data_IF_949284917899
#
_entry.id   IF_949284917899
#
_cell.length_a   1.000
_cell.length_b   1.000
_cell.length_c   1.000
_cell.angle_alpha   90.00
_cell.angle_beta   90.00
_cell.angle_gamma   90.00
#
_symmetry.space_group_name_H-M   'P 1'
#
loop_
_entity.id
_entity.type
_entity.pdbx_description
1 polymer ?
#
# COMPACT_ATOMS: atom_id res chain seq x y z
N UNK A 1 46.19 -33.81 48.91
CA UNK A 1 46.17 -35.04 47.95
C UNK A 1 44.81 -36.19 48.06
N UNK A 2 45.04 -36.04 47.08
CA UNK A 2 43.12 -37.03 46.25
C UNK A 2 42.40 -36.23 46.05
N UNK A 3 42.14 -35.19 45.27
CA UNK A 3 40.70 -34.87 44.48
C UNK A 3 40.52 -35.68 43.05
N UNK A 4 40.62 -36.85 42.58
CA UNK A 4 40.02 -37.94 41.59
C UNK A 4 39.77 -38.61 41.37
N UNK A 5 38.75 -38.51 42.00
CA UNK A 5 37.64 -39.77 41.77
C UNK A 5 35.93 -39.74 41.65
N UNK A 6 35.96 -38.35 41.54
CA UNK A 6 34.29 -37.48 41.74
C UNK A 6 33.73 -37.62 39.90
N UNK A 7 34.48 -37.41 39.11
CA UNK A 7 34.16 -36.86 37.53
C UNK A 7 33.96 -38.04 36.68
N UNK A 8 34.66 -38.95 37.21
CA UNK A 8 34.42 -40.64 36.38
C UNK A 8 32.76 -41.27 36.54
N UNK A 9 32.64 -41.23 37.97
CA UNK A 9 31.40 -42.01 37.84
C UNK A 9 30.32 -41.12 38.11
N UNK A 10 29.89 -39.81 37.84
CA UNK A 10 28.64 -38.96 37.04
C UNK A 10 28.42 -38.95 34.85
N UNK A 11 29.97 -39.19 34.37
CA UNK A 11 29.95 -39.55 33.43
C UNK A 11 29.12 -40.93 33.01
N UNK A 12 29.58 -41.72 33.80
CA UNK A 12 29.09 -43.59 33.64
C UNK A 12 27.93 -43.24 34.23
N UNK A 13 27.17 -42.25 34.97
CA UNK A 13 25.73 -43.01 34.85
C UNK A 13 24.86 -41.93 34.16
N UNK A 14 25.10 -40.93 33.75
CA UNK A 14 24.52 -40.06 32.30
C UNK A 14 24.87 -41.30 30.63
N UNK A 15 25.90 -41.79 30.55
CA UNK A 15 26.25 -42.68 29.52
C UNK A 15 25.12 -44.03 29.56
N UNK A 16 24.53 -44.01 30.74
CA UNK A 16 24.14 -45.40 31.36
C UNK A 16 22.27 -44.68 31.07
N UNK A 17 22.05 -43.71 31.22
CA UNK A 17 20.68 -43.26 31.07
C UNK A 17 20.68 -43.07 29.86
N UNK A 18 21.25 -43.07 29.03
CA UNK A 18 20.98 -42.40 27.77
C UNK A 18 20.62 -44.06 26.53
N UNK A 19 21.73 -44.33 27.06
CA UNK A 19 21.54 -45.88 26.52
C UNK A 19 20.09 -46.54 26.95
N UNK A 20 19.16 -46.29 28.10
CA UNK A 20 17.79 -46.90 28.33
C UNK A 20 16.79 -46.32 27.22
N UNK A 21 17.70 -45.24 26.63
CA UNK A 21 15.97 -44.77 25.99
C UNK A 21 16.09 -45.42 24.30
N UNK A 22 17.14 -46.60 23.77
CA UNK A 22 16.57 -47.04 22.86
C UNK A 22 16.27 -48.51 22.76
N UNK A 23 15.23 -49.06 23.70
CA UNK A 23 15.26 -50.06 24.04
C UNK A 23 13.91 -50.15 25.12
N UNK A 24 12.83 -50.53 23.84
CA UNK A 24 11.47 -50.18 24.64
C UNK A 24 10.17 -49.52 23.76
N UNK A 25 10.00 -50.67 22.54
CA UNK A 25 8.58 -50.76 22.76
C UNK A 25 8.08 -51.02 21.14
N UNK A 26 8.46 -52.82 21.21
CA UNK A 26 7.73 -53.02 20.14
C UNK A 26 5.96 -53.19 20.38
N UNK A 27 5.01 -52.59 20.03
CA UNK A 27 3.48 -53.20 20.18
C UNK A 27 2.68 -52.01 20.98
N UNK A 28 2.29 -51.16 20.12
CA UNK A 28 1.21 -50.45 20.52
C UNK A 28 0.60 -49.86 19.51
N UNK A 29 -0.92 -50.21 19.27
CA UNK A 29 -1.75 -49.58 17.84
C UNK A 29 -1.80 -48.77 17.97
N UNK A 30 -1.41 -48.24 16.49
CA UNK A 30 -1.46 -46.94 16.49
C UNK A 30 -3.28 -46.58 16.08
N UNK A 31 -3.07 -45.38 16.65
CA UNK A 31 -4.65 -44.52 16.18
C UNK A 31 -4.79 -43.95 15.77
N UNK A 32 -5.85 -44.05 14.77
CA UNK A 32 -6.12 -43.75 13.46
C UNK A 32 -5.17 -41.82 13.75
N UNK A 33 -4.43 -42.15 12.69
CA UNK A 33 -4.52 -40.41 12.33
C UNK A 33 -5.33 -40.05 11.53
N UNK A 34 -6.11 -39.13 12.26
CA UNK A 34 -6.86 -38.59 11.08
C UNK A 34 -6.11 -38.13 10.59
N UNK A 35 -5.90 -38.24 8.66
CA UNK A 35 -5.58 -37.46 7.62
C UNK A 35 -6.72 -35.90 7.57
N UNK A 36 -6.51 -34.58 8.03
CA UNK A 36 -7.04 -33.98 7.80
C UNK A 36 -6.95 -33.67 6.67
N UNK A 37 -7.46 -34.20 5.61
CA UNK A 37 -8.30 -33.85 4.19
C UNK A 37 -7.99 -32.82 3.99
N UNK A 38 -6.81 -31.64 3.57
CA UNK A 38 -7.16 -30.49 3.43
C UNK A 38 -7.52 -30.66 2.14
N UNK A 39 -8.81 -29.64 2.00
CA UNK A 39 -9.40 -29.75 0.55
C UNK A 39 -8.62 -28.56 -0.43
N UNK A 40 -7.83 -29.52 -1.20
CA UNK A 40 -6.71 -28.73 -2.11
C UNK A 40 -7.53 -27.45 -3.10
N UNK A 41 -8.80 -27.64 -3.49
CA UNK A 41 -9.36 -25.95 -3.94
C UNK A 41 -9.77 -25.01 -3.11
N UNK A 42 -9.91 -25.13 -1.78
CA UNK A 42 -9.82 -24.12 -0.97
C UNK A 42 -8.27 -23.34 -0.87
N UNK A 43 -7.51 -24.33 -1.33
CA UNK A 43 -5.75 -23.71 -1.13
C UNK A 43 -5.84 -23.06 -2.87
N UNK A 44 -5.98 -23.32 -3.30
CA UNK A 44 -5.91 -22.53 -4.66
C UNK A 44 -6.96 -21.52 -5.03
N UNK A 45 -7.79 -21.11 -4.42
CA UNK A 45 -8.66 -19.94 -4.08
C UNK A 45 -7.69 -18.86 -3.59
N UNK A 46 -7.65 -19.60 -2.24
CA UNK A 46 -6.96 -18.50 -1.57
C UNK A 46 -5.30 -17.79 -2.19
N UNK A 47 -4.75 -18.95 -2.60
CA UNK A 47 -3.36 -18.59 -3.27
C UNK A 47 -3.31 -17.78 -4.51
N UNK A 48 -4.25 -17.92 -5.28
CA UNK A 48 -4.83 -17.15 -6.28
C UNK A 48 -5.39 -15.83 -5.80
N UNK A 49 -5.92 -15.91 -4.41
CA UNK A 49 -6.15 -14.39 -3.99
C UNK A 49 -5.25 -13.56 -3.56
N UNK A 50 -4.11 -14.29 -2.77
CA UNK A 50 -2.79 -13.43 -2.68
C UNK A 50 -2.32 -12.89 -3.40
N UNK A 51 -1.82 -14.32 -4.78
CA UNK A 51 -1.30 -13.45 -6.11
C UNK A 51 -1.86 -12.18 -6.91
N UNK A 52 -3.39 -12.46 -6.34
CA UNK A 52 -4.00 -11.14 -7.36
C UNK A 52 -3.95 -9.96 -6.30
N UNK A 53 -4.10 -9.97 -4.92
CA UNK A 53 -3.18 -8.97 -4.17
C UNK A 53 -2.13 -8.13 -4.11
N UNK A 54 -1.29 -9.45 -4.15
CA UNK A 54 0.01 -8.94 -4.42
C UNK A 54 0.30 -7.76 -5.97
N UNK A 55 -0.04 -8.70 -6.88
CA UNK A 55 -0.80 -7.61 -8.37
C UNK A 55 -1.15 -6.36 -7.72
N UNK A 56 -1.94 -6.69 -7.06
CA UNK A 56 -2.74 -5.13 -7.08
C UNK A 56 -1.58 -4.12 -6.49
N UNK A 57 -0.82 -4.17 -5.26
CA UNK A 57 -0.58 -3.35 -4.40
C UNK A 57 1.16 -2.99 -5.28
N UNK A 58 1.35 -4.10 -6.54
CA UNK A 58 2.69 -3.75 -7.67
C UNK A 58 2.36 -2.85 -8.41
N UNK A 59 0.43 -2.69 -8.82
CA UNK A 59 -0.02 -1.74 -10.42
C UNK A 59 -0.37 -0.69 -9.40
N UNK A 60 -0.79 -0.42 -8.24
CA UNK A 60 -1.30 1.15 -7.52
C UNK A 60 -0.20 1.73 -6.98
N UNK A 61 -0.10 2.99 -7.54
CA UNK A 61 0.98 3.64 -6.37
C UNK A 61 0.04 4.24 -4.95
N UNK A 62 1.44 3.28 -4.60
CA UNK A 62 1.49 3.61 -2.74
C UNK A 62 1.25 5.50 -2.56
N UNK A 63 1.00 5.29 -1.70
CA UNK A 63 0.63 6.85 -0.85
C UNK A 63 2.19 7.90 -1.55
N UNK A 64 3.20 6.97 -1.02
CA UNK A 64 4.66 7.30 -0.79
C UNK A 64 5.48 7.42 -2.40
N UNK A 65 4.82 7.05 -3.52
CA UNK A 65 4.92 6.22 -4.63
C UNK A 65 4.64 7.89 -5.61
N UNK A 66 3.22 8.08 -4.99
CA UNK A 66 2.67 9.07 -5.11
C UNK A 66 3.20 10.61 -4.86
N UNK A 67 3.52 10.83 -4.12
CA UNK A 67 4.50 12.21 -3.46
C UNK A 67 5.89 12.00 -4.24
N UNK A 68 6.43 10.85 -4.63
CA UNK A 68 7.98 11.15 -5.14
C UNK A 68 7.22 11.38 -7.00
N UNK A 69 6.18 11.07 -7.58
CA UNK A 69 6.05 10.97 -8.87
C UNK A 69 5.86 13.05 -8.79
N UNK A 70 5.30 13.42 -7.76
CA UNK A 70 4.87 15.01 -8.04
C UNK A 70 5.71 15.37 -7.61
N UNK A 71 6.53 15.00 -6.73
CA UNK A 71 8.00 15.73 -6.68
C UNK A 71 8.97 15.87 -7.58
N UNK A 72 8.93 14.67 -8.28
CA UNK A 72 9.86 14.15 -9.32
C UNK A 72 9.25 14.67 -10.78
N UNK A 73 8.36 15.44 -10.63
CA UNK A 73 8.05 16.10 -11.72
C UNK A 73 7.39 17.59 -11.69
N UNK A 74 8.63 17.84 -10.65
CA UNK A 74 8.79 19.43 -10.69
C UNK A 74 7.87 20.10 -9.92
N UNK A 75 7.10 19.76 -9.55
CA UNK A 75 5.90 20.56 -8.57
C UNK A 75 6.31 20.92 -7.61
N UNK A 76 5.88 22.07 -6.40
CA UNK A 76 5.81 22.22 -5.50
C UNK A 76 5.07 22.18 -4.34
N UNK A 77 5.53 21.97 -3.04
CA UNK A 77 4.79 22.27 -1.85
C UNK A 77 3.26 23.13 -1.21
N UNK A 78 2.37 22.92 -1.49
CA UNK A 78 1.40 23.54 -0.90
C UNK A 78 0.38 22.73 0.12
N UNK A 79 0.50 23.36 1.51
CA UNK A 79 0.12 22.81 2.66
C UNK A 79 -1.57 22.85 2.65
N UNK A 80 -2.08 23.92 1.90
CA UNK A 80 -3.18 24.07 1.82
C UNK A 80 -3.93 22.82 1.08
N UNK A 81 -3.26 22.31 0.45
CA UNK A 81 -3.79 20.92 -0.57
C UNK A 81 -4.63 19.71 0.18
N UNK A 82 -3.34 19.99 1.66
CA UNK A 82 -3.41 18.68 2.71
C UNK A 82 -4.46 18.39 3.04
N UNK A 83 -5.33 17.56 4.18
CA UNK A 83 -6.38 17.32 4.88
C UNK A 83 -6.04 17.64 6.36
N UNK A 84 -6.44 18.87 6.44
CA UNK A 84 -6.40 19.64 8.14
C UNK A 84 -6.30 18.27 9.14
N UNK A 85 -5.16 18.47 9.66
CA UNK A 85 -5.19 17.58 11.08
C UNK A 85 -6.09 17.78 12.34
N UNK A 86 -6.67 18.98 12.12
CA UNK A 86 -7.98 19.40 13.27
C UNK A 86 -9.47 18.60 13.02
N UNK A 87 -9.26 17.62 11.42
CA UNK A 87 -10.90 17.23 11.40
C UNK A 87 -10.22 15.75 11.49
N UNK A 88 -9.23 15.12 12.52
CA UNK A 88 -8.99 13.69 12.82
C UNK A 88 -10.25 13.24 13.78
N UNK A 89 -11.02 14.29 14.67
CA UNK A 89 -11.63 13.89 15.45
C UNK A 89 -13.25 13.71 14.62
N UNK A 90 -13.24 14.00 13.40
CA UNK A 90 -14.57 14.10 12.81
C UNK A 90 -14.72 12.70 12.41
N UNK A 91 -13.45 12.03 12.14
CA UNK A 91 -13.86 10.36 11.18
C UNK A 91 -14.01 9.53 12.80
N UNK A 92 -15.19 8.95 12.77
CA UNK A 92 -15.68 8.25 13.78
C UNK A 92 -15.82 7.07 13.27
N UNK A 93 -16.55 6.85 11.97
CA UNK A 93 -17.20 5.27 11.40
C UNK A 93 -15.80 4.47 10.75
N UNK A 94 -15.59 3.15 10.69
CA UNK A 94 -14.54 2.49 9.99
C UNK A 94 -14.65 2.71 8.31
N UNK A 95 -15.65 3.35 8.04
CA UNK A 95 -15.49 3.80 6.97
C UNK A 95 -14.35 5.22 6.14
N UNK A 96 -15.25 6.67 7.45
CA UNK A 96 -14.47 7.30 7.53
C UNK A 96 -13.00 7.62 7.91
N UNK A 97 -12.65 6.06 9.02
CA UNK A 97 -11.48 6.30 9.27
C UNK A 97 -10.10 5.94 8.86
N UNK A 98 -10.53 4.45 7.82
CA UNK A 98 -10.17 4.02 6.69
C UNK A 98 -9.88 4.71 5.51
N UNK A 99 -10.58 5.59 4.65
CA UNK A 99 -10.13 6.28 4.01
C UNK A 99 -9.42 8.08 4.63
N UNK A 100 -9.42 7.98 5.59
CA UNK A 100 -8.70 8.58 6.34
C UNK A 100 -7.14 8.59 6.65
N UNK A 101 -7.25 7.08 7.06
CA UNK A 101 -5.65 6.80 7.25
C UNK A 101 -5.39 6.56 5.49
N UNK A 102 -5.77 6.15 4.63
CA UNK A 102 -4.80 6.34 3.55
C UNK A 102 -4.71 7.69 3.18
N UNK A 103 -5.33 9.24 3.27
CA UNK A 103 -5.31 10.02 2.69
C UNK A 103 -4.05 10.86 4.00
N UNK A 104 -4.11 10.26 5.15
CA UNK A 104 -3.23 11.14 6.09
C UNK A 104 -1.84 10.60 5.96
N UNK A 105 -1.80 9.43 5.24
CA UNK A 105 -0.53 9.01 4.79
C UNK A 105 -0.25 9.29 3.52
N UNK A 106 -0.77 9.50 2.69
CA UNK A 106 -0.40 10.06 1.84
C UNK A 106 0.04 11.90 2.27
N UNK A 107 -0.42 12.26 2.69
CA UNK A 107 -0.39 13.54 3.08
C UNK A 107 0.90 14.05 3.81
N UNK A 108 1.04 12.69 4.66
CA UNK A 108 2.74 12.34 5.28
C UNK A 108 3.56 12.33 4.50
N UNK A 109 3.18 11.56 3.76
CA UNK A 109 4.30 11.26 2.78
C UNK A 109 5.06 12.27 1.68
N UNK A 110 3.92 13.07 1.57
CA UNK A 110 3.89 14.56 0.68
C UNK A 110 4.94 15.41 1.18
N UNK A 111 4.36 15.83 2.49
CA UNK A 111 5.07 16.71 3.60
C UNK A 111 6.60 16.04 4.28
N UNK A 112 6.86 15.11 4.06
CA UNK A 112 8.28 14.26 4.32
C UNK A 112 9.17 14.74 2.71
N UNK A 113 8.36 14.13 1.88
CA UNK A 113 8.84 14.51 0.67
C UNK A 113 9.50 15.75 0.44
N UNK A 114 8.70 16.63 1.16
CA UNK A 114 9.50 18.56 1.25
C UNK A 114 9.78 18.57 2.45
N UNK A 115 10.18 17.86 3.16
CA UNK A 115 11.47 17.82 4.35
C UNK A 115 9.96 19.20 5.56
N UNK A 116 8.83 18.97 5.28
CA UNK A 116 7.89 19.60 6.54
C UNK A 116 8.21 19.11 7.66
N UNK A 117 9.44 19.17 8.56
CA UNK A 117 8.94 18.39 9.76
C UNK A 117 8.15 18.60 10.93
N UNK A 118 7.51 19.60 10.91
CA UNK A 118 6.39 19.94 11.74
C UNK A 118 4.96 19.18 11.48
N UNK A 119 4.90 19.53 9.84
CA UNK A 119 3.35 18.37 9.39
C UNK A 119 3.62 16.76 9.32
N UNK A 120 5.08 16.51 9.07
CA UNK A 120 5.50 15.23 8.93
C UNK A 120 5.31 14.46 10.38
N UNK A 121 5.35 15.15 11.71
CA UNK A 121 4.85 14.86 12.81
C UNK A 121 3.24 14.82 13.47
N UNK A 122 2.75 15.78 12.86
CA UNK A 122 1.39 16.23 12.64
C UNK A 122 0.49 14.73 12.30
N UNK A 123 1.10 14.69 10.65
CA UNK A 123 0.05 13.70 9.91
C UNK A 123 0.00 12.32 11.07
N UNK A 124 1.94 12.23 10.87
CA UNK A 124 1.70 10.68 11.59
C UNK A 124 0.55 10.27 12.93
N UNK A 125 0.86 11.56 13.83
CA UNK A 125 -0.05 11.24 14.83
C UNK A 125 -1.54 11.30 14.72
N UNK A 126 -1.86 11.82 13.05
CA UNK A 126 -3.36 11.97 12.73
C UNK A 126 -3.49 10.42 11.99
N UNK A 127 -2.66 9.68 11.28
CA UNK A 127 -2.56 8.46 10.75
C UNK A 127 -2.47 7.77 11.63
N UNK A 128 -2.09 7.41 13.22
CA UNK A 128 -1.90 6.85 13.96
C UNK A 128 -3.16 6.92 14.71
N UNK A 129 -3.57 7.66 14.97
CA UNK A 129 -5.07 7.53 15.55
C UNK A 129 -5.94 7.17 14.45
N UNK A 130 -6.15 7.22 13.26
CA UNK A 130 -7.35 6.94 12.63
C UNK A 130 -6.43 5.04 12.27
N UNK A 131 -5.51 4.44 12.86
CA UNK A 131 -5.38 3.14 13.20
C UNK A 131 -5.59 2.42 14.06
N UNK A 132 -6.13 3.79 14.84
CA UNK A 132 -6.20 3.01 16.59
C UNK A 132 -7.88 2.92 16.25
N UNK A 133 -8.07 3.74 15.87
CA UNK A 133 -9.47 3.39 15.60
C UNK A 133 -10.41 2.33 14.86
N UNK A 134 -9.04 1.92 14.00
CA UNK A 134 -9.36 0.48 13.07
C UNK A 134 -9.29 -0.86 14.43
N UNK A 135 -8.60 -0.46 14.90
CA UNK A 135 -7.89 -1.18 15.70
C UNK A 135 -7.06 -2.45 15.50
N UNK A 136 -5.72 -1.64 14.05
CA UNK A 136 -4.60 -1.37 13.44
C UNK A 136 -3.34 -1.69 14.36
N UNK A 137 -3.44 -0.68 14.92
CA UNK A 137 -1.95 -0.51 15.95
C UNK A 137 -1.12 -1.59 15.98
N UNK A 138 -1.68 -2.60 16.11
CA UNK A 138 -0.82 -4.11 16.15
C UNK A 138 -0.23 -4.45 15.24
N UNK A 139 -0.22 -3.77 14.13
CA UNK A 139 0.11 -4.12 12.44
C UNK A 139 1.63 -3.17 12.32
N UNK A 140 1.18 -2.29 13.44
CA UNK A 140 2.59 -0.71 13.21
C UNK A 140 3.49 -1.47 14.55
N UNK A 141 4.78 -1.59 14.55
CA UNK A 141 5.51 -1.88 15.21
C UNK A 141 5.94 -0.79 16.32
N UNK A 142 6.10 -0.67 17.70
CA UNK A 142 6.65 0.55 18.25
C UNK A 142 8.21 0.71 17.54
N UNK A 143 9.01 -0.26 17.59
CA UNK A 143 9.88 0.07 16.81
C UNK A 143 10.24 0.89 15.61
N UNK A 144 8.97 1.08 15.03
CA UNK A 144 8.58 1.83 13.49
C UNK A 144 8.87 3.01 13.51
N UNK A 145 7.99 3.46 14.79
CA UNK A 145 7.46 4.59 15.98
C UNK A 145 8.36 5.32 16.01
N UNK A 146 9.32 4.72 16.59
CA UNK A 146 10.41 5.34 16.98
C UNK A 146 11.80 5.30 16.25
N UNK A 147 11.95 4.39 15.61
CA UNK A 147 13.06 4.93 14.53
C UNK A 147 12.30 6.11 13.49
N UNK A 148 11.16 6.40 13.33
CA UNK A 148 10.36 7.31 12.83
C UNK A 148 10.89 8.68 13.05
N UNK A 149 10.78 8.51 14.49
CA UNK A 149 10.73 10.12 15.13
C UNK A 149 12.07 10.41 15.92
N UNK A 150 13.17 9.36 15.45
CA UNK A 150 14.58 9.06 15.79
C UNK A 150 15.39 9.61 14.44
N UNK A 151 14.77 9.32 13.24
CA UNK A 151 15.27 9.84 12.18
C UNK A 151 14.26 10.63 11.17
N UNK A 152 13.50 11.89 11.63
CA UNK A 152 12.55 12.54 11.69
C UNK A 152 12.77 13.58 10.30
N UNK A 153 14.31 13.69 10.66
CA UNK A 153 14.91 14.48 8.99
C UNK A 153 15.76 14.20 8.47
N UNK A 154 15.16 12.44 8.07
CA UNK A 154 15.66 11.50 7.18
C UNK A 154 15.09 11.11 6.24
N UNK A 155 14.65 11.85 5.22
CA UNK A 155 13.58 11.36 4.14
C UNK A 155 13.35 9.93 3.76
N UNK A 156 14.82 9.36 3.59
CA UNK A 156 14.83 7.87 3.43
C UNK A 156 14.26 6.67 3.95
N UNK A 157 14.68 7.16 5.24
CA UNK A 157 14.37 6.23 6.38
C UNK A 157 12.83 6.51 6.57
N UNK A 158 12.03 7.49 6.91
CA UNK A 158 10.89 8.29 6.85
C UNK A 158 9.94 7.34 5.41
N UNK A 159 10.34 7.35 4.49
CA UNK A 159 10.02 6.97 3.40
C UNK A 159 9.76 5.59 3.62
N UNK A 160 10.65 4.75 3.92
CA UNK A 160 10.84 2.76 4.02
C UNK A 160 9.90 2.74 5.07
N UNK A 161 9.90 3.41 6.42
CA UNK A 161 9.05 3.09 7.28
C UNK A 161 7.28 3.15 7.13
N UNK A 162 7.52 4.29 6.25
CA UNK A 162 5.90 4.81 5.82
C UNK A 162 5.40 3.41 5.03
N UNK A 163 6.29 3.20 3.85
CA UNK A 163 6.02 2.32 3.09
C UNK A 163 5.79 1.07 3.42
N UNK A 164 6.48 0.74 4.39
CA UNK A 164 6.54 -1.16 5.32
C UNK A 164 5.28 -1.23 5.87
N UNK A 165 5.22 0.01 7.20
CA UNK A 165 3.96 -0.05 7.81
C UNK A 165 2.66 0.13 6.92
N UNK A 166 2.83 1.34 6.51
CA UNK A 166 1.74 1.00 5.25
C UNK A 166 1.35 -0.05 4.74
N UNK A 167 1.95 -1.28 3.81
CA UNK A 167 1.62 -2.20 3.36
C UNK A 167 1.31 -3.35 4.37
N UNK A 168 2.31 -3.34 5.82
CA UNK A 168 1.68 -4.27 6.86
C UNK A 168 1.13 -4.05 7.27
N UNK A 169 0.15 -2.95 7.59
CA UNK A 169 -0.98 -2.57 8.28
C UNK A 169 -2.30 -3.15 7.15
N UNK A 170 -2.31 -2.83 5.70
CA UNK A 170 -3.20 -3.25 4.81
C UNK A 170 -2.99 -4.84 4.90
N UNK A 171 -1.73 -5.28 4.84
CA UNK A 171 -1.70 -7.21 4.53
C UNK A 171 -2.40 -7.92 6.21
N UNK A 172 -2.17 -6.66 7.35
CA UNK A 172 -2.77 -7.60 8.32
C UNK A 172 -4.65 -7.35 8.56
N UNK A 173 -4.79 -6.18 7.92
CA UNK A 173 -6.41 -6.08 7.75
C UNK A 173 -7.00 -7.23 6.93
N UNK A 174 -6.08 -7.54 5.56
CA UNK A 174 -6.82 -8.66 4.90
C UNK A 174 -6.45 -9.71 5.22
N UNK A 175 -5.77 -10.20 6.51
CA UNK A 175 -5.13 -11.82 7.17
C UNK A 175 -6.62 -11.91 8.49
N UNK A 176 -7.12 -10.76 9.06
CA UNK A 176 -8.23 -10.42 9.93
C UNK A 176 -9.67 -10.31 9.39
N UNK A 177 -9.70 -10.72 7.93
CA UNK A 177 -11.24 -10.87 7.55
C UNK A 177 -11.62 -9.25 7.52
N UNK A 178 -10.77 -8.60 7.15
CA UNK A 178 -11.28 -6.83 6.41
C UNK A 178 -10.83 -6.64 5.39
N UNK A 179 -10.77 -7.02 4.70
CA UNK A 179 -10.88 -6.85 2.84
C UNK A 179 -11.45 -5.13 2.48
N UNK A 180 -12.32 -5.36 3.12
CA UNK A 180 -13.41 -4.07 2.54
C UNK A 180 -12.31 -2.78 3.52
N UNK A 181 -11.94 -3.10 4.52
CA UNK A 181 -11.16 -1.66 5.38
C UNK A 181 -10.06 -1.86 4.43
N UNK A 182 -9.08 -2.64 4.32
CA UNK A 182 -8.02 -2.60 3.45
C UNK A 182 -8.00 -1.89 2.11
N UNK A 183 -8.69 -2.21 1.27
CA UNK A 183 -9.73 -1.84 -0.30
C UNK A 183 -9.84 0.23 0.09
N UNK A 184 -10.71 0.41 1.66
CA UNK A 184 -11.03 1.63 1.57
C UNK A 184 -9.56 2.69 1.88
N UNK A 185 -8.86 1.54 3.03
CA UNK A 185 -7.51 2.92 2.81
C UNK A 185 -6.76 3.09 1.72
N UNK A 186 -6.75 2.19 0.97
CA UNK A 186 -5.56 2.08 -0.19
C UNK A 186 -6.52 2.96 -1.55
N UNK A 187 -8.04 3.12 -1.52
CA UNK A 187 -8.36 4.35 -2.37
C UNK A 187 -8.36 5.22 -1.82
N UNK A 188 -8.69 5.87 -0.06
CA UNK A 188 -8.45 7.03 0.73
C UNK A 188 -6.97 7.68 0.05
N UNK A 189 -6.02 6.85 0.18
CA UNK A 189 -4.06 7.50 -0.40
C UNK A 189 -4.52 7.70 -1.96
N UNK A 190 -4.85 6.57 -2.67
CA UNK A 190 -4.68 6.68 -3.87
C UNK A 190 -5.46 8.18 -4.50
N UNK A 191 -6.81 8.64 -4.11
CA UNK A 191 -7.63 9.74 -4.52
C UNK A 191 -7.07 10.85 -3.74
N UNK A 192 -6.48 10.47 -2.52
CA UNK A 192 -5.64 12.24 -2.03
C UNK A 192 -4.17 11.93 -2.70
N UNK A 193 -3.63 11.13 -3.54
CA UNK A 193 -2.33 11.64 -4.27
C UNK A 193 -3.01 12.03 -5.71
N UNK A 194 -4.32 11.63 -6.32
CA UNK A 194 -4.32 11.99 -7.53
C UNK A 194 -5.48 13.35 -7.66
N UNK A 195 -5.40 13.81 -6.48
CA UNK A 195 -6.17 15.11 -5.93
C UNK A 195 -5.31 16.01 -5.97
N UNK A 196 -4.11 16.01 -5.25
CA UNK A 196 -2.88 16.80 -4.82
C UNK A 196 -2.36 17.04 -6.09
N UNK A 197 -1.99 15.62 -7.05
CA UNK A 197 -1.31 16.09 -8.30
C UNK A 197 -2.34 16.69 -9.48
N UNK A 198 -3.90 16.56 -9.44
CA UNK A 198 -4.27 18.02 -9.95
C UNK A 198 -4.60 19.19 -9.64
N UNK A 199 -4.22 19.76 -8.76
CA UNK A 199 -4.29 20.72 -8.07
C UNK A 199 -2.52 21.46 -8.28
N UNK A 200 -1.83 20.66 -8.41
CA UNK A 200 -0.40 21.05 -8.54
C UNK A 200 0.03 21.55 -10.13
N UNK A 201 -0.77 21.25 -11.10
CA UNK A 201 -0.81 21.15 -12.85
C UNK A 201 -0.91 22.72 -12.72
N UNK A 202 0.13 23.36 -13.36
CA UNK A 202 0.61 24.65 -14.13
C UNK A 202 -0.45 24.55 -15.59
N UNK A 203 -1.92 25.43 -15.20
CA UNK A 203 -2.41 25.36 -16.81
C UNK A 203 -2.02 25.92 -17.27
N UNK A 204 -0.97 26.79 -17.24
CA UNK A 204 -0.44 28.19 -18.27
C UNK A 204 0.82 27.07 -19.14
N UNK A 205 1.30 26.20 -18.94
CA UNK A 205 2.59 25.10 -19.40
C UNK A 205 1.69 23.67 -19.53
N UNK A 206 0.33 23.75 -19.58
CA UNK A 206 -0.52 22.04 -19.27
C UNK A 206 -0.02 21.03 -20.25
N UNK A 207 0.52 21.26 -22.00
CA UNK A 207 1.24 19.95 -22.51
C UNK A 207 2.68 19.85 -22.08
N UNK A 208 3.48 20.71 -21.54
CA UNK A 208 4.74 20.54 -21.23
C UNK A 208 5.14 20.04 -19.75
N UNK A 209 3.84 20.07 -18.78
CA UNK A 209 3.35 20.04 -17.44
C UNK A 209 3.52 18.10 -17.59
N UNK A 210 4.98 17.74 -16.63
CA UNK A 210 5.23 16.36 -16.22
C UNK A 210 3.87 16.03 -15.69
N UNK A 211 3.35 16.54 -14.64
CA UNK A 211 2.54 16.06 -13.73
C UNK A 211 1.44 15.58 -14.80
N UNK A 212 0.99 16.13 -15.67
CA UNK A 212 -0.20 15.51 -16.68
C UNK A 212 0.07 14.44 -17.12
N UNK A 213 1.20 13.84 -17.74
CA UNK A 213 1.69 12.20 -18.03
C UNK A 213 1.26 11.79 -16.87
N UNK A 214 1.79 11.86 -15.51
CA UNK A 214 1.52 10.88 -14.37
C UNK A 214 0.21 10.58 -14.35
N UNK A 215 -0.83 12.28 -14.35
CA UNK A 215 -2.28 11.60 -14.30
C UNK A 215 -2.88 10.85 -15.10
N UNK A 216 -2.46 11.44 -16.60
CA UNK A 216 -2.56 10.36 -17.80
C UNK A 216 -2.12 8.48 -17.12
N UNK A 217 -1.24 8.29 -16.74
CA UNK A 217 -0.92 6.85 -16.00
C UNK A 217 -1.74 6.09 -15.67
N UNK A 218 -2.10 7.16 -14.40
CA UNK A 218 -3.34 6.35 -13.62
C UNK A 218 -5.01 6.21 -14.16
N UNK A 219 -4.92 5.95 -15.75
CA UNK A 219 -5.84 5.25 -16.17
C UNK A 219 -5.50 4.41 -15.96
N UNK A 220 -4.78 3.62 -16.10
CA UNK A 220 -4.40 2.35 -15.55
C UNK A 220 -4.36 1.77 -14.29
N UNK A 221 -4.81 2.52 -13.58
CA UNK A 221 -5.05 2.41 -11.89
C UNK A 221 -6.18 2.43 -11.54
N UNK A 222 -7.16 2.95 -11.80
CA UNK A 222 -8.67 3.00 -12.22
C UNK A 222 -9.24 1.89 -12.18
N UNK A 223 -9.02 0.43 -13.13
CA UNK A 223 -9.75 -0.25 -13.31
C UNK A 223 -8.97 -1.52 -12.42
N UNK A 224 -7.58 -1.42 -11.97
CA UNK A 224 -7.46 -2.30 -10.72
C UNK A 224 -7.90 -2.01 -9.37
N UNK A 225 -8.06 -0.54 -9.07
CA UNK A 225 -8.65 0.16 -8.00
C UNK A 225 -10.50 -0.81 -8.05
N UNK A 226 -10.84 -0.40 -8.77
CA UNK A 226 -12.78 -0.98 -9.27
C UNK A 226 -12.52 -2.49 -8.91
N UNK A 227 -12.01 -3.38 -9.23
CA UNK A 227 -11.66 -4.46 -9.20
C UNK A 227 -11.05 -5.21 -7.39
N UNK A 228 -10.30 -4.45 -6.70
CA UNK A 228 -10.30 -4.79 -5.66
C UNK A 228 -11.20 -4.46 -4.90
N UNK A 229 -11.83 -3.30 -5.03
CA UNK A 229 -13.37 -2.75 -4.17
C UNK A 229 -14.63 -4.28 -5.10
N UNK A 230 -14.61 -4.31 -5.81
CA UNK A 230 -15.60 -5.50 -6.37
C UNK A 230 -14.91 -6.86 -5.07
N UNK A 231 -14.08 -7.09 -4.99
CA UNK A 231 -13.87 -8.22 -4.04
C UNK A 231 -14.45 -8.45 -2.91
N UNK A 232 -14.97 -6.77 -2.30
CA UNK A 232 -15.89 -6.57 -0.97
C UNK A 232 -17.57 -6.13 -1.56
N UNK A 233 -17.52 -6.23 -2.92
CA UNK A 233 -18.94 -6.17 -3.06
C UNK A 233 -20.06 -6.82 -2.14
N UNK A 234 -20.78 -5.88 -2.18
CA UNK A 234 -22.13 -5.81 -1.31
C UNK A 234 -21.58 -5.77 0.33
N UNK A 235 -20.69 -4.85 0.77
CA UNK A 235 -20.40 -3.99 1.64
C UNK A 235 -20.88 -2.41 1.29
N UNK A 236 -21.71 -1.94 1.76
CA UNK A 236 -22.50 -1.18 1.84
C UNK A 236 -21.55 -0.14 1.13
N UNK A 237 -20.58 0.27 2.30
CA UNK A 237 -19.49 1.39 1.96
C UNK A 237 -18.98 1.42 0.77
N UNK A 238 -18.12 0.22 0.36
CA UNK A 238 -17.44 -0.33 -0.43
C UNK A 238 -18.24 0.10 -2.31
N UNK A 239 -20.07 -0.38 -1.89
CA UNK A 239 -20.74 -0.34 -2.89
C UNK A 239 -20.66 1.49 -3.30
N UNK A 240 -20.87 2.08 -1.92
CA UNK A 240 -20.68 3.61 -2.84
C UNK A 240 -19.83 4.12 -2.86
N UNK A 241 -18.63 3.28 -2.42
CA UNK A 241 -17.34 4.00 -2.93
C UNK A 241 -17.16 3.09 -4.43
N UNK A 242 -17.54 2.37 -5.03
CA UNK A 242 -17.44 1.66 -6.24
C UNK A 242 -17.87 2.43 -7.37
N UNK A 243 -19.21 3.66 -6.99
CA UNK A 243 -19.87 4.40 -7.17
C UNK A 243 -19.47 5.90 -7.92
N UNK A 244 -18.43 5.95 -6.94
CA UNK A 244 -17.74 7.29 -6.99
C UNK A 244 -16.44 6.90 -7.79
N UNK A 245 -16.08 6.04 -7.61
CA UNK A 245 -14.52 5.81 -8.30
C UNK A 245 -15.09 5.38 -9.87
N UNK A 246 -16.09 4.77 -9.82
CA UNK A 246 -16.68 4.63 -11.38
C UNK A 246 -16.86 6.23 -11.88
N UNK A 247 -17.29 7.15 -11.53
CA UNK A 247 -17.78 8.27 -11.79
C UNK A 247 -16.17 8.80 -12.74
N UNK A 248 -14.61 8.92 -11.64
CA UNK A 248 -13.77 9.05 -12.22
C UNK A 248 -13.33 8.04 -13.26
N UNK A 249 -13.83 7.20 -13.90
CA UNK A 249 -13.47 5.81 -14.63
C UNK A 249 -13.93 6.76 -15.76
N UNK A 250 -15.62 6.92 -15.51
CA UNK A 250 -16.18 7.74 -16.72
C UNK A 250 -15.44 8.90 -17.56
N UNK A 251 -14.93 9.30 -16.51
CA UNK A 251 -13.48 10.77 -17.15
C UNK A 251 -12.12 10.32 -17.93
N UNK A 252 -11.51 9.15 -17.18
CA UNK A 252 -10.42 9.00 -17.69
C UNK A 252 -10.60 8.07 -18.82
N UNK A 253 -11.86 7.36 -19.15
CA UNK A 253 -12.04 6.88 -20.05
C UNK A 253 -11.83 7.81 -21.65
N UNK A 254 -12.39 9.27 -21.69
CA UNK A 254 -12.35 10.19 -22.12
C UNK A 254 -10.96 10.62 -22.61
N UNK A 255 -9.86 10.20 -22.04
CA UNK A 255 -8.21 9.45 -22.36
C UNK A 255 -7.89 9.09 -23.81
N UNK A 256 -7.43 9.55 -24.82
CA UNK A 256 -7.22 8.71 -25.37
C UNK A 256 -5.61 8.00 -25.06
N UNK A 257 -5.22 6.87 -25.75
CA UNK A 257 -3.98 6.56 -25.47
C UNK A 257 -3.80 5.24 -27.01
N UNK A 258 -2.81 6.27 -27.73
CA UNK A 258 -2.41 6.18 -29.33
C UNK A 258 -0.92 5.15 -28.99
N UNK A 259 -0.71 4.14 -29.02
CA UNK A 259 0.48 3.32 -28.96
C UNK A 259 1.07 3.25 -30.42
N UNK A 260 2.06 3.39 -31.04
CA UNK A 260 2.29 3.30 -32.16
C UNK A 260 3.28 1.46 -32.50
N UNK A 261 2.54 1.03 -33.52
CA UNK A 261 3.83 -0.26 -33.03
C UNK A 261 5.04 -0.48 -33.07
N UNK A 262 5.47 -1.43 -32.14
CA UNK A 262 6.83 -1.63 -31.28
C UNK A 262 7.75 -2.02 -33.08
N UNK A 263 8.88 -1.04 -33.06
CA UNK A 263 9.89 -0.79 -33.62
C UNK A 263 11.07 -1.35 -32.82
N UNK A 264 11.79 -2.48 -33.69
CA UNK A 264 13.21 -2.71 -33.13
C UNK A 264 14.27 -1.97 -34.24
N UNK A 265 15.36 -1.71 -33.22
CA UNK A 265 16.31 -0.27 -33.75
C UNK A 265 18.23 -1.17 -32.90
N UNK A 266 18.30 -1.53 -33.78
CA UNK A 266 19.67 -2.51 -33.65
C UNK A 266 21.01 -1.27 -33.49
N UNK A 267 21.15 -1.29 -31.76
CA UNK A 267 22.80 -0.12 -31.52
C UNK A 267 23.78 -1.32 -31.51
N UNK A 268 24.64 -0.83 -32.99
CA UNK A 268 25.93 -1.57 -33.01
C UNK A 268 27.02 -1.65 -31.95
N UNK A 269 27.08 -0.12 -31.55
CA UNK A 269 28.12 -0.08 -29.81
C UNK A 269 27.44 -0.51 -28.86
N UNK A 270 26.74 -0.95 -28.64
CA UNK A 270 26.30 -1.70 -27.41
C UNK A 270 25.80 -3.19 -27.64
N UNK A 271 25.85 -3.32 -28.79
CA UNK A 271 25.53 -5.25 -29.33
C UNK A 271 24.11 -5.52 -29.13
N UNK A 272 22.86 -4.68 -28.66
CA UNK A 272 21.54 -4.54 -28.03
C UNK A 272 20.56 -4.09 -29.19
N UNK A 273 19.44 -4.92 -29.14
CA UNK A 273 18.24 -4.35 -30.04
C UNK A 273 17.09 -4.13 -28.99
N UNK A 274 16.97 -2.82 -29.36
CA UNK A 274 16.23 -1.20 -28.55
C UNK A 274 14.91 -1.71 -29.26
N UNK A 275 14.01 -1.90 -28.33
CA UNK A 275 12.17 -1.73 -28.28
C UNK A 275 11.98 -0.43 -28.27
N UNK A 276 11.38 0.30 -29.50
CA UNK A 276 11.00 1.39 -29.53
C UNK A 276 9.43 1.66 -29.92
N UNK A 277 8.49 2.16 -29.18
CA UNK A 277 7.34 2.24 -29.39
C UNK A 277 7.05 3.52 -28.85
N UNK A 278 6.32 4.60 -29.62
CA UNK A 278 5.54 5.77 -29.32
C UNK A 278 4.37 5.55 -28.75
N UNK A 279 4.21 5.97 -27.31
CA UNK A 279 2.88 6.48 -26.72
C UNK A 279 2.51 7.73 -27.16
N UNK A 280 1.51 8.31 -27.62
CA UNK A 280 0.69 9.06 -27.57
C UNK A 280 -0.97 9.31 -26.63
N UNK A 281 -0.77 10.71 -25.76
CA UNK A 281 -1.80 10.65 -25.06
C UNK A 281 -2.76 12.08 -25.98
N UNK A 282 -4.00 11.75 -25.57
CA UNK A 282 -4.85 13.00 -26.16
C UNK A 282 -5.95 13.01 -24.87
N UNK A 283 -4.53 14.01 -23.88
CA UNK A 283 -5.64 14.54 -23.14
C UNK A 283 -5.99 16.09 -23.30
N UNK A 284 -7.31 16.73 -23.20
CA UNK A 284 -7.40 18.22 -23.28
C UNK A 284 -7.29 18.81 -21.95
N UNK A 285 -7.41 20.02 -22.33
CA UNK A 285 -7.49 21.08 -21.14
C UNK A 285 -8.73 20.79 -20.40
N UNK A 286 -9.98 20.36 -21.12
CA UNK A 286 -11.13 20.55 -20.72
C UNK A 286 -11.39 19.17 -19.90
N UNK A 287 -11.15 17.78 -20.70
CA UNK A 287 -10.97 16.42 -19.72
C UNK A 287 -10.26 16.48 -18.69
N UNK A 288 -9.06 17.57 -18.49
CA UNK A 288 -8.57 17.81 -17.64
C UNK A 288 -9.14 18.34 -16.39
N UNK A 289 -10.00 19.71 -16.67
CA UNK A 289 -10.78 20.66 -15.46
C UNK A 289 -11.83 19.64 -15.17
N UNK A 290 -12.61 18.86 -16.11
CA UNK A 290 -13.38 18.01 -15.54
C UNK A 290 -13.13 16.57 -14.48
N UNK A 291 -11.34 16.30 -14.84
CA UNK A 291 -11.15 15.19 -13.78
C UNK A 291 -10.57 15.86 -12.68
N UNK A 292 -9.81 16.87 -12.29
CA UNK A 292 -9.47 17.59 -11.36
C UNK A 292 -10.71 17.92 -10.39
N UNK A 293 -12.12 18.18 -10.90
CA UNK A 293 -13.54 18.51 -10.36
C UNK A 293 -14.13 17.49 -10.17
N UNK A 294 -13.90 16.43 -10.74
CA UNK A 294 -14.62 15.33 -10.06
C UNK A 294 -13.77 14.43 -9.03
N UNK A 295 -12.62 14.57 -8.80
CA UNK A 295 -11.53 13.72 -7.90
C UNK A 295 -11.76 15.00 -6.78
N UNK A 296 -11.85 16.14 -7.10
CA UNK A 296 -12.24 17.17 -5.88
C UNK A 296 -13.46 17.18 -5.12
N UNK A 297 -14.17 16.61 -5.71
CA UNK A 297 -15.89 16.12 -5.59
C UNK A 297 -15.25 15.43 -4.75
N UNK A 298 -14.62 13.92 -4.82
CA UNK A 298 -14.86 13.02 -4.37
C UNK A 298 -14.12 12.90 -2.78
N UNK A 299 -13.32 13.42 -2.99
CA UNK A 299 -12.21 14.00 -1.95
C UNK A 299 -12.53 14.54 -0.89
N UNK A 300 -13.34 15.71 -1.28
CA UNK A 300 -14.11 16.63 -0.50
C UNK A 300 -15.20 15.43 0.69
N UNK A 301 -15.93 14.94 -0.06
CA UNK A 301 -16.83 14.02 0.65
C UNK A 301 -16.13 13.19 1.57
N UNK A 302 -14.77 13.03 1.40
CA UNK A 302 -14.21 11.87 2.11
C UNK A 302 -13.87 12.84 3.55
N UNK A 303 -13.13 14.05 3.56
CA UNK A 303 -12.55 15.07 4.09
C UNK A 303 -13.92 15.90 4.97
N UNK A 304 -15.00 15.80 4.91
CA UNK A 304 -15.89 16.07 5.85
C UNK A 304 -16.31 16.09 7.22
#
# INVERSE_FOLDING_TARGET
>A
MNRKHGISSVILMVFILVLCLFAGCKGGKKAPQEEVKVDMKDNTAILQDIKQAEKIFQALPSPLESAMLIKSAGAGFDEKLLNPVSNVNNYVTNKAMALNLGIYTCDLSFASMYEQTQLLIDYMNAAKKMADGLGILKAIEQKDIDELEENINNSEVIMRIVSETFMNSNSYLEDNGQPATAAMVLVGGWIEGLYISTQLVDMNDFNGNKLVGRIIDQKLSIDILLNLLNGSKGNPAVDELMTEVAKLKTVFDKIKIDTSPIRTEYDQSSNTTILKSEVKTDMTPVVFKELAATVTGIRNSFVK
#
